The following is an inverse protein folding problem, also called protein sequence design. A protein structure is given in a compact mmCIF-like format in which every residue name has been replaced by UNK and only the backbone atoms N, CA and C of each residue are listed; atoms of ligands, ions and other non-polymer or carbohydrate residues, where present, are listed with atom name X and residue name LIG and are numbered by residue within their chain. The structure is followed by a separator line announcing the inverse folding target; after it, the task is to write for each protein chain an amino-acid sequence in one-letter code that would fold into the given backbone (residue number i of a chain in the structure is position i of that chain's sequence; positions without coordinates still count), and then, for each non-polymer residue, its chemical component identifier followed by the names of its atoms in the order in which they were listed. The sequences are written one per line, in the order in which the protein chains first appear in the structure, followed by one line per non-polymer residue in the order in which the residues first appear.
data_IF_367507177235
#
_entry.id   IF_367507177235
#
_cell.length_a   1.000
_cell.length_b   1.000
_cell.length_c   1.000
_cell.angle_alpha   90.00
_cell.angle_beta   90.00
_cell.angle_gamma   90.00
#
_symmetry.space_group_name_H-M   'P 1'
#
loop_
_entity.id
_entity.type
_entity.pdbx_description
1 polymer ?
#
# COMPACT_ATOMS: atom_id res chain seq x y z
N UNK A 1 -48.11 15.35 13.88
CA UNK A 1 -47.29 15.90 12.83
C UNK A 1 -45.84 15.87 12.64
N UNK A 2 -45.28 16.44 14.07
CA UNK A 2 -43.88 16.59 13.93
C UNK A 2 -42.98 15.19 13.59
N UNK A 3 -43.42 13.95 14.31
CA UNK A 3 -42.78 12.53 13.87
C UNK A 3 -42.60 12.37 12.53
N UNK A 4 -44.29 12.97 11.59
CA UNK A 4 -44.23 12.35 10.26
C UNK A 4 -42.97 13.30 9.51
N UNK A 5 -42.83 14.70 9.71
CA UNK A 5 -41.99 15.49 9.22
C UNK A 5 -40.73 14.85 8.99
N UNK A 6 -40.25 14.67 10.27
CA UNK A 6 -39.14 13.88 10.37
C UNK A 6 -38.43 12.59 9.55
N UNK A 7 -39.81 11.92 9.71
CA UNK A 7 -40.06 10.51 8.71
C UNK A 7 -39.05 10.91 7.54
N UNK A 8 -40.27 12.13 6.77
CA UNK A 8 -40.05 12.54 5.50
C UNK A 8 -38.71 12.98 5.49
N UNK A 9 -38.62 13.62 6.35
CA UNK A 9 -37.02 14.13 6.00
C UNK A 9 -35.71 13.40 5.78
N UNK A 10 -36.07 12.07 6.87
CA UNK A 10 -34.90 11.44 6.89
C UNK A 10 -34.94 10.40 5.62
N UNK A 11 -36.41 9.80 5.39
CA UNK A 11 -36.32 9.12 4.38
C UNK A 11 -36.54 9.25 2.88
N UNK A 12 -36.50 10.98 2.92
CA UNK A 12 -36.47 11.21 1.43
C UNK A 12 -35.11 11.72 1.15
N UNK A 13 -34.59 12.48 2.10
CA UNK A 13 -32.49 12.46 2.29
C UNK A 13 -31.80 11.47 1.92
N UNK A 14 -32.00 10.36 2.69
CA UNK A 14 -31.45 8.90 2.46
C UNK A 14 -31.61 8.78 1.33
N UNK A 15 -32.84 8.61 0.69
CA UNK A 15 -32.91 8.09 -0.65
C UNK A 15 -32.73 9.14 -1.66
N UNK A 16 -32.48 10.25 -2.01
CA UNK A 16 -32.11 10.78 -2.66
C UNK A 16 -30.96 10.61 -2.73
N UNK A 17 -29.77 10.36 -1.19
CA UNK A 17 -28.32 10.74 -1.16
C UNK A 17 -27.96 9.00 -1.53
N UNK A 18 -29.02 7.88 -1.35
CA UNK A 18 -28.50 6.82 -2.08
C UNK A 18 -28.87 6.71 -3.27
N UNK A 19 -29.59 7.46 -3.93
CA UNK A 19 -29.96 7.50 -5.48
C UNK A 19 -28.51 8.29 -6.15
N UNK A 20 -28.10 9.17 -5.40
CA UNK A 20 -27.07 10.09 -6.03
C UNK A 20 -25.60 9.32 -5.51
N UNK A 21 -25.45 8.89 -4.67
CA UNK A 21 -24.28 8.33 -4.71
C UNK A 21 -24.10 6.80 -4.99
N UNK A 22 -25.50 6.05 -4.95
CA UNK A 22 -24.88 4.49 -5.57
C UNK A 22 -25.51 4.57 -7.19
N UNK A 23 -25.74 5.45 -7.61
CA UNK A 23 -25.94 5.69 -8.89
C UNK A 23 -24.37 6.16 -9.88
N UNK A 24 -24.02 6.98 -9.02
CA UNK A 24 -22.58 7.17 -9.61
C UNK A 24 -21.61 6.76 -9.68
N UNK A 25 -21.37 5.41 -8.30
CA UNK A 25 -20.28 4.96 -8.23
C UNK A 25 -20.79 3.93 -9.52
N UNK A 26 -22.04 2.89 -9.51
CA UNK A 26 -22.42 1.94 -10.29
C UNK A 26 -21.93 2.67 -12.22
N UNK A 27 -21.95 3.80 -12.29
CA UNK A 27 -21.95 4.11 -13.52
C UNK A 27 -19.90 3.99 -13.79
N UNK A 28 -18.99 4.10 -12.28
CA UNK A 28 -17.83 4.40 -12.98
C UNK A 28 -17.38 2.56 -13.37
N UNK A 29 -18.33 2.03 -13.39
CA UNK A 29 -17.96 0.18 -14.05
C UNK A 29 -17.72 0.64 -16.04
N UNK A 30 -18.46 1.49 -16.01
CA UNK A 30 -18.91 2.46 -17.61
C UNK A 30 -18.23 3.11 -17.87
N UNK A 31 -16.96 3.90 -17.22
CA UNK A 31 -16.49 4.93 -17.39
C UNK A 31 -15.29 4.49 -17.45
N UNK A 32 -14.25 4.75 -18.60
CA UNK A 32 -12.57 4.31 -18.25
C UNK A 32 -11.98 5.42 -17.27
N UNK A 33 -11.55 4.57 -16.17
CA UNK A 33 -10.61 6.29 -15.39
C UNK A 33 -9.90 5.30 -14.09
N UNK A 34 -8.92 6.11 -13.44
CA UNK A 34 -8.05 5.65 -12.64
C UNK A 34 -9.00 4.68 -11.26
N UNK A 35 -10.09 5.91 -11.17
CA UNK A 35 -10.95 5.67 -10.15
C UNK A 35 -10.92 3.79 -9.92
N UNK A 36 -11.88 3.40 -11.39
CA UNK A 36 -12.25 2.30 -11.35
C UNK A 36 -11.64 1.51 -11.77
N UNK A 37 -10.50 1.50 -12.12
CA UNK A 37 -9.33 0.40 -11.71
C UNK A 37 -8.80 0.17 -10.55
N UNK A 38 -9.46 1.61 -9.24
CA UNK A 38 -8.98 0.99 -7.81
C UNK A 38 -9.62 0.05 -7.50
N UNK A 39 -11.04 0.85 -7.86
CA UNK A 39 -12.23 0.02 -7.07
C UNK A 39 -12.10 -1.49 -7.73
N UNK A 40 -11.86 -1.96 -8.93
CA UNK A 40 -11.79 -3.25 -9.22
C UNK A 40 -10.69 -4.18 -8.48
N UNK A 41 -9.62 -3.65 -8.12
CA UNK A 41 -8.37 -3.88 -7.40
C UNK A 41 -8.70 -4.50 -6.62
N UNK A 42 -9.77 -3.70 -5.43
CA UNK A 42 -9.53 -4.53 -3.93
C UNK A 42 -11.25 -5.16 -4.35
N UNK A 43 -12.28 -5.31 -5.37
CA UNK A 43 -13.25 -5.82 -5.34
C UNK A 43 -12.78 -7.67 -5.46
N UNK A 44 -13.48 -7.79 -4.48
CA UNK A 44 -12.95 -9.66 -4.63
C UNK A 44 -14.67 -10.71 -4.51
N UNK A 45 -15.32 -9.67 -4.62
CA UNK A 45 -16.94 -10.54 -4.21
C UNK A 45 -16.63 -11.52 -5.88
N UNK A 46 -16.55 -10.85 -7.23
CA UNK A 46 -16.78 -11.01 -8.19
C UNK A 46 -18.15 -10.31 -9.02
N UNK A 47 -18.67 -9.44 -8.41
CA UNK A 47 -19.67 -9.05 -8.95
C UNK A 47 -19.66 -7.55 -9.46
N UNK A 48 -20.11 -7.08 -11.03
CA UNK A 48 -19.15 -5.74 -10.77
C UNK A 48 -19.88 -4.67 -10.13
N UNK A 49 -19.50 -3.03 -9.71
CA UNK A 49 -20.19 -2.54 -9.00
C UNK A 49 -21.05 -1.96 -9.25
N UNK A 50 -21.66 -2.32 -10.48
CA UNK A 50 -23.15 -1.77 -10.66
C UNK A 50 -24.19 -2.34 -9.80
N UNK A 51 -23.72 -3.80 -9.77
CA UNK A 51 -24.22 -4.75 -9.15
C UNK A 51 -24.59 -4.94 -7.92
N UNK A 52 -23.50 -4.27 -7.19
CA UNK A 52 -23.15 -4.09 -5.98
C UNK A 52 -24.28 -3.08 -5.33
N UNK A 53 -24.15 -1.86 -6.41
CA UNK A 53 -24.25 -0.37 -6.15
C UNK A 53 -25.87 -0.94 -6.12
N UNK A 54 -26.86 -1.27 -6.76
CA UNK A 54 -27.96 -1.50 -7.44
C UNK A 54 -28.57 -2.37 -5.86
N UNK A 55 -27.58 -3.61 -5.40
CA UNK A 55 -28.35 -4.75 -4.66
C UNK A 55 -28.41 -3.53 -3.40
N UNK A 56 -27.10 -3.03 -2.90
CA UNK A 56 -27.15 -1.68 -1.60
C UNK A 56 -28.14 -1.10 -1.92
N UNK A 57 -28.32 -0.42 -3.05
CA UNK A 57 -29.45 0.59 -3.23
C UNK A 57 -30.83 -0.07 -2.74
N UNK A 58 -31.40 -1.49 -3.26
CA UNK A 58 -32.60 -1.78 -2.62
C UNK A 58 -32.50 -2.62 -1.46
N UNK A 59 -31.23 -2.34 -0.97
CA UNK A 59 -31.63 -3.33 0.30
C UNK A 59 -31.61 -2.16 1.40
N UNK A 60 -30.88 -1.18 1.35
CA UNK A 60 -31.44 -0.02 2.41
C UNK A 60 -32.30 1.44 1.71
N UNK A 61 -32.46 1.02 0.60
CA UNK A 61 -33.46 2.18 -0.08
C UNK A 61 -34.67 1.75 0.25
N UNK A 62 -35.67 0.30 0.37
CA UNK A 62 -36.74 -0.53 0.49
C UNK A 62 -36.35 -0.07 2.25
N UNK A 63 -36.16 -0.56 3.21
CA UNK A 63 -36.38 0.23 4.70
C UNK A 63 -36.97 1.85 4.44
N UNK A 64 -35.89 2.36 3.91
CA UNK A 64 -36.04 3.98 4.12
C UNK A 64 -37.22 4.29 3.49
N UNK A 65 -37.92 3.97 2.24
CA UNK A 65 -38.87 4.21 1.34
C UNK A 65 -40.02 3.81 1.98
N UNK A 66 -39.92 2.56 2.82
CA UNK A 66 -41.43 2.56 3.84
C UNK A 66 -41.00 3.37 5.27
N UNK A 67 -40.20 3.77 5.49
CA UNK A 67 -40.45 4.66 6.55
C UNK A 67 -40.86 6.16 6.25
N UNK A 68 -39.83 6.74 4.56
CA UNK A 68 -40.54 8.19 3.80
C UNK A 68 -42.23 7.87 3.47
N UNK A 69 -42.61 6.80 3.27
CA UNK A 69 -44.15 6.62 3.08
C UNK A 69 -44.89 6.94 4.30
N UNK A 70 -44.53 5.86 5.38
CA UNK A 70 -45.03 6.39 6.70
C UNK A 70 -44.79 7.43 7.11
N UNK A 71 -44.11 8.44 6.99
CA UNK A 71 -44.23 9.52 7.10
C UNK A 71 -44.82 10.49 6.72
N UNK A 72 -45.14 10.66 5.31
CA UNK A 72 -45.90 10.79 4.58
C UNK A 72 -47.65 10.67 4.70
N UNK A 73 -47.82 9.61 4.83
CA UNK A 73 -49.00 8.78 5.60
C UNK A 73 -49.62 10.04 6.61
N UNK A 74 -48.74 9.66 7.85
CA UNK A 74 -49.03 10.39 9.26
C UNK A 74 -49.30 12.31 8.94
N UNK A 75 -48.93 13.12 7.76
CA UNK A 75 -48.53 14.37 6.96
C UNK A 75 -50.01 14.31 6.58
N UNK A 76 -50.62 13.40 5.60
CA UNK A 76 -51.73 13.30 4.63
C UNK A 76 -52.76 12.26 4.60
N UNK A 77 -53.83 12.63 5.46
CA UNK A 77 -54.75 11.06 6.11
C UNK A 77 -55.60 10.72 4.60
N UNK A 78 -55.30 11.31 3.41
CA UNK A 78 -55.99 11.14 2.46
C UNK A 78 -55.53 10.02 1.73
N UNK A 79 -54.11 9.47 1.66
CA UNK A 79 -53.17 9.27 1.19
C UNK A 79 -53.60 7.11 0.92
N UNK A 80 -53.56 7.33 -0.68
CA UNK A 80 -53.86 5.58 -0.82
C UNK A 80 -52.90 5.09 0.16
N UNK A 81 -53.75 3.80 0.53
CA UNK A 81 -53.16 2.81 1.23
C UNK A 81 -52.17 2.08 0.07
N UNK A 82 -51.28 1.52 0.40
CA UNK A 82 -50.20 0.42 -0.77
C UNK A 82 -50.83 -0.72 -0.86
N UNK A 83 -51.32 -1.85 -1.63
CA UNK A 83 -52.13 -2.87 -1.54
C UNK A 83 -51.02 -3.95 -0.95
N UNK A 84 -51.63 -5.07 -0.47
CA UNK A 84 -50.87 -5.95 0.61
C UNK A 84 -49.91 -6.26 -0.17
N UNK A 85 -50.58 -6.56 -1.70
CA UNK A 85 -49.75 -7.88 -2.78
C UNK A 85 -47.99 -6.43 -2.89
N UNK A 86 -48.08 -5.11 -3.11
CA UNK A 86 -47.23 -4.47 -3.73
C UNK A 86 -46.18 -4.32 -1.90
N UNK A 87 -46.95 -4.26 -0.77
CA UNK A 87 -45.69 -4.32 0.61
C UNK A 87 -45.04 -5.80 0.57
N UNK A 88 -45.70 -6.93 0.13
CA UNK A 88 -44.98 -7.99 0.12
C UNK A 88 -43.97 -8.70 -1.05
N UNK A 89 -44.64 -7.70 -1.97
CA UNK A 89 -43.34 -7.64 -2.97
C UNK A 89 -42.19 -7.49 -3.35
N UNK A 90 -42.23 -6.05 -2.27
CA UNK A 90 -40.97 -5.04 -1.94
C UNK A 90 -40.52 -5.75 -0.44
N UNK A 91 -41.12 -6.28 0.21
CA UNK A 91 -39.79 -7.23 0.83
C UNK A 91 -39.59 -8.55 0.56
N UNK A 92 -40.65 -9.45 -0.57
CA UNK A 92 -39.53 -10.14 -1.23
C UNK A 92 -38.62 -9.66 -1.68
N UNK A 93 -38.12 -8.70 -2.97
CA UNK A 93 -37.17 -8.18 -3.41
C UNK A 93 -36.12 -7.82 -2.31
N UNK A 94 -36.36 -7.29 -1.54
CA UNK A 94 -35.59 -7.01 -0.37
C UNK A 94 -34.86 -7.77 0.47
N UNK A 95 -35.70 -9.10 0.89
CA UNK A 95 -34.94 -10.36 1.24
C UNK A 95 -33.94 -11.19 0.24
N UNK A 96 -34.25 -10.84 -1.18
CA UNK A 96 -33.45 -11.49 -2.04
C UNK A 96 -32.25 -10.74 -1.70
N UNK A 97 -31.67 -9.04 -2.10
CA UNK A 97 -31.31 -8.06 -1.86
C UNK A 97 -29.90 -8.69 -0.86
N UNK A 98 -30.20 -8.67 0.01
CA UNK A 98 -30.05 -9.10 1.40
C UNK A 98 -29.03 -9.96 1.39
N UNK A 99 -29.71 -11.46 0.97
CA UNK A 99 -29.38 -12.79 1.10
C UNK A 99 -27.91 -12.53 0.06
N UNK A 100 -28.02 -12.03 -1.43
CA UNK A 100 -27.42 -11.77 -2.37
C UNK A 100 -25.91 -11.44 -1.85
N UNK A 101 -26.17 -9.91 -1.00
CA UNK A 101 -25.15 -8.92 -0.60
C UNK A 101 -24.52 -9.82 0.72
N UNK A 102 -24.87 -10.74 1.23
CA UNK A 102 -24.44 -11.68 2.50
C UNK A 102 -23.48 -12.47 1.60
N UNK A 103 -23.97 -13.09 1.14
CA UNK A 103 -22.68 -14.17 0.06
C UNK A 103 -21.83 -13.32 -0.95
N UNK A 104 -22.19 -12.13 -0.81
CA UNK A 104 -20.81 -11.77 -2.10
C UNK A 104 -20.57 -11.12 -0.75
N UNK A 105 -20.83 -10.96 0.66
CA UNK A 105 -19.99 -10.34 1.88
C UNK A 105 -19.04 -10.91 2.47
N UNK A 106 -19.41 -12.45 2.38
CA UNK A 106 -18.54 -13.63 2.70
C UNK A 106 -17.82 -13.52 1.95
N UNK A 107 -18.22 -13.62 0.32
CA UNK A 107 -16.94 -14.11 -0.64
C UNK A 107 -15.70 -13.24 -0.25
N UNK A 108 -16.55 -11.91 -0.35
CA UNK A 108 -15.38 -10.54 -0.35
C UNK A 108 -14.61 -10.61 0.84
N UNK A 109 -15.31 -11.44 2.32
CA UNK A 109 -13.75 -11.11 3.65
C UNK A 109 -13.09 -12.76 3.63
N UNK A 110 -13.43 -13.83 2.62
CA UNK A 110 -13.16 -14.83 2.53
C UNK A 110 -11.88 -14.86 1.48
N UNK A 111 -11.76 -13.99 0.59
CA UNK A 111 -10.71 -14.12 -0.74
C UNK A 111 -9.17 -13.58 0.08
N UNK A 112 -9.41 -12.74 1.43
CA UNK A 112 -8.06 -12.75 2.35
C UNK A 112 -7.61 -13.39 3.25
N UNK A 113 -7.86 -14.47 3.71
CA UNK A 113 -8.72 -15.39 4.23
C UNK A 113 -7.04 -16.15 4.95
N UNK A 114 -6.16 -16.45 4.05
CA UNK A 114 -5.03 -17.49 4.67
C UNK A 114 -4.27 -16.52 3.27
N UNK A 115 -2.62 -16.72 4.16
CA UNK A 115 -1.09 -16.12 3.79
C UNK A 115 -0.70 -17.61 2.61
N UNK A 116 0.05 -17.14 1.63
CA UNK A 116 0.76 -18.16 0.55
C UNK A 116 2.25 -17.91 0.39
N UNK A 117 2.69 -18.53 0.27
CA UNK A 117 4.09 -17.86 -0.37
C UNK A 117 4.87 -18.98 -1.49
N UNK A 118 5.77 -17.82 -2.14
CA UNK A 118 7.07 -18.36 -3.09
C UNK A 118 8.48 -17.71 -2.64
N UNK A 119 8.69 -19.06 -2.50
CA UNK A 119 10.67 -18.84 -2.37
C UNK A 119 11.48 -19.28 -3.58
N UNK A 120 12.40 -17.94 -3.74
CA UNK A 120 13.50 -18.23 -4.81
C UNK A 120 14.59 -18.22 -3.87
N UNK A 121 15.46 -19.23 -4.56
CA UNK A 121 17.09 -18.58 -3.72
C UNK A 121 17.97 -18.78 -4.75
N UNK A 122 18.77 -17.52 -4.34
CA UNK A 122 19.92 -17.18 -5.60
C UNK A 122 21.80 -17.32 -5.27
N UNK A 123 21.98 -17.91 -5.41
CA UNK A 123 23.55 -18.16 -5.02
C UNK A 123 24.27 -16.99 -5.61
N UNK A 124 24.71 -15.67 -4.49
CA UNK A 124 25.53 -15.01 -5.04
C UNK A 124 26.98 -15.34 -5.43
N UNK A 125 28.19 -14.73 -5.87
CA UNK A 125 29.27 -14.76 -6.37
C UNK A 125 30.55 -14.36 -5.49
N UNK A 126 29.97 -14.49 -4.03
CA UNK A 126 30.40 -13.92 -2.94
C UNK A 126 30.98 -14.67 -1.72
N UNK A 127 32.38 -14.73 -1.15
CA UNK A 127 32.44 -15.56 -0.29
C UNK A 127 33.50 -14.77 0.71
N UNK A 128 33.85 -15.66 1.90
CA UNK A 128 34.27 -15.25 3.11
C UNK A 128 35.51 -14.18 2.72
N UNK A 129 36.12 -13.53 3.18
CA UNK A 129 36.66 -12.13 2.85
C UNK A 129 36.58 -11.38 1.90
N UNK A 130 35.76 -11.53 0.64
CA UNK A 130 35.03 -10.60 0.03
C UNK A 130 34.31 -9.45 0.74
N UNK A 131 34.29 -8.44 -0.13
CA UNK A 131 33.44 -7.24 0.46
C UNK A 131 32.21 -7.18 -0.49
N UNK A 132 30.90 -7.47 0.00
CA UNK A 132 29.63 -7.34 -0.66
C UNK A 132 29.27 -5.84 -0.30
N UNK A 133 28.59 -4.76 -0.90
CA UNK A 133 27.94 -3.63 -1.39
C UNK A 133 26.74 -4.18 -1.65
N UNK A 134 25.28 -3.45 -0.58
CA UNK A 134 24.08 -3.74 -0.99
C UNK A 134 23.38 -1.98 -1.07
N UNK A 135 22.60 -1.86 -2.34
CA UNK A 135 22.21 -0.83 -2.22
C UNK A 135 20.39 -1.03 -2.71
N UNK A 136 19.74 -0.24 -2.52
CA UNK A 136 18.30 -0.10 -3.48
C UNK A 136 18.37 0.88 -4.50
N UNK A 137 17.56 0.45 -5.56
CA UNK A 137 17.43 1.05 -6.87
C UNK A 137 16.81 2.21 -6.61
N UNK A 138 16.75 2.97 -6.34
CA UNK A 138 15.73 4.47 -6.44
C UNK A 138 14.86 4.97 -7.40
N UNK A 139 15.83 4.95 -8.54
CA UNK A 139 15.37 5.98 -9.73
C UNK A 139 15.03 4.54 -10.63
N UNK A 140 13.66 4.62 -11.35
CA UNK A 140 13.79 3.33 -12.04
C UNK A 140 12.31 3.91 -13.01
N UNK A 141 11.68 3.37 -13.87
CA UNK A 141 10.82 3.52 -14.88
C UNK A 141 9.65 4.31 -14.27
N UNK A 142 9.12 4.07 -12.93
CA UNK A 142 8.19 4.48 -12.30
C UNK A 142 8.03 5.79 -11.55
N UNK A 143 8.96 5.90 -11.26
CA UNK A 143 9.33 7.48 -10.74
C UNK A 143 11.41 7.39 -9.57
N UNK A 144 11.42 8.49 -8.79
CA UNK A 144 12.55 8.31 -8.09
C UNK A 144 12.24 8.44 -6.53
N UNK A 145 11.60 7.49 -6.45
CA UNK A 145 11.85 7.59 -4.30
C UNK A 145 12.33 6.72 -4.18
N UNK A 146 12.70 7.56 -2.69
CA UNK A 146 14.09 6.19 -2.26
C UNK A 146 13.84 5.81 -1.21
N UNK A 147 12.85 5.78 -0.15
CA UNK A 147 12.35 5.15 1.21
C UNK A 147 10.81 4.00 0.34
N UNK A 148 10.97 3.03 1.73
CA UNK A 148 10.43 2.02 1.64
C UNK A 148 8.43 3.13 1.67
N UNK A 149 7.70 2.01 0.89
CA UNK A 149 6.06 2.47 1.10
C UNK A 149 5.34 1.21 0.73
N UNK A 150 4.55 0.92 1.95
CA UNK A 150 3.72 -0.02 1.83
C UNK A 150 1.95 0.32 0.69
N UNK A 151 2.12 1.38 0.42
CA UNK A 151 1.02 1.96 -0.53
C UNK A 151 1.32 1.13 -2.00
N UNK A 152 0.64 0.81 -2.71
CA UNK A 152 0.34 0.30 -3.69
C UNK A 152 -0.66 1.33 -4.45
N UNK A 153 -0.08 1.21 -6.24
CA UNK A 153 -0.60 1.90 -7.28
C UNK A 153 -0.49 0.99 -8.29
N UNK A 154 -1.14 2.11 -9.03
CA UNK A 154 -1.49 1.59 -10.58
C UNK A 154 -0.26 2.07 -11.56
N UNK A 155 0.52 1.41 -12.09
CA UNK A 155 1.26 2.05 -13.04
C UNK A 155 0.82 1.68 -14.30
N UNK A 156 2.23 1.67 -15.18
CA UNK A 156 1.69 1.50 -16.90
C UNK A 156 3.50 0.73 -16.98
N UNK A 157 3.81 -0.72 -17.34
CA UNK A 157 4.90 -1.13 -17.71
C UNK A 157 5.69 -0.81 -19.32
N UNK A 158 6.71 -0.85 -19.24
CA UNK A 158 7.39 -0.41 -20.59
C UNK A 158 6.70 -1.45 -22.09
N UNK A 159 5.66 -2.20 -21.70
CA UNK A 159 4.94 -2.39 -22.46
C UNK A 159 3.36 -1.92 -23.10
N UNK A 160 3.42 -1.10 -21.92
CA UNK A 160 2.18 -0.10 -22.09
C UNK A 160 0.77 -0.91 -21.45
N UNK A 161 1.65 -2.23 -20.26
CA UNK A 161 0.27 -2.87 -19.55
C UNK A 161 0.46 -1.90 -18.41
N UNK A 162 -0.95 -2.20 -17.91
CA UNK A 162 -1.26 -1.88 -16.21
C UNK A 162 -0.79 -2.38 -15.32
N UNK A 163 0.31 -2.48 -14.30
CA UNK A 163 0.60 -3.21 -12.94
C UNK A 163 0.07 -2.84 -12.23
N UNK A 164 -0.05 -3.62 -10.87
CA UNK A 164 0.30 -3.21 -9.95
C UNK A 164 1.44 -3.10 -9.31
N UNK A 165 2.04 -1.87 -8.74
CA UNK A 165 3.12 -1.22 -8.36
C UNK A 165 3.27 -1.22 -7.45
N UNK A 166 4.31 -1.58 -6.04
CA UNK A 166 4.07 -1.48 -4.76
C UNK A 166 6.08 -1.51 -4.45
N UNK A 167 6.10 -0.89 -3.30
CA UNK A 167 7.51 -0.66 -2.70
C UNK A 167 7.46 -1.94 -1.38
N UNK A 168 6.48 -2.26 -0.70
CA UNK A 168 6.64 -3.06 0.50
C UNK A 168 7.51 -4.44 0.20
N UNK A 169 8.61 -3.69 -0.40
CA UNK A 169 10.11 -4.59 0.08
C UNK A 169 11.02 -4.61 0.98
N UNK A 170 11.02 -5.39 1.74
CA UNK A 170 11.73 -5.33 2.89
C UNK A 170 12.79 -6.40 3.10
N UNK A 171 14.44 -5.88 3.42
CA UNK A 171 15.07 -6.58 3.73
C UNK A 171 15.57 -6.85 5.39
N UNK A 172 16.28 -8.13 5.22
CA UNK A 172 16.70 -8.88 6.33
C UNK A 172 18.40 -9.31 6.00
N UNK A 173 19.26 -9.28 7.01
CA UNK A 173 20.68 -10.09 6.70
C UNK A 173 21.03 -10.91 7.33
N UNK A 174 20.91 -12.15 6.98
CA UNK A 174 21.44 -13.28 7.94
C UNK A 174 22.57 -14.03 8.27
N UNK A 175 23.26 -14.49 8.55
CA UNK A 175 24.10 -15.88 8.16
C UNK A 175 24.37 -16.98 7.38
N UNK A 176 24.67 -17.15 6.82
CA UNK A 176 24.89 -18.07 5.91
C UNK A 176 24.96 -19.43 6.09
N UNK A 177 24.49 -20.18 6.46
CA UNK A 177 25.03 -21.87 5.91
C UNK A 177 25.88 -22.72 5.00
N UNK A 178 25.90 -21.43 3.96
CA UNK A 178 27.09 -21.88 2.78
C UNK A 178 27.91 -20.95 2.29
N UNK A 179 29.17 -21.79 2.44
CA UNK A 179 30.71 -21.11 1.94
C UNK A 179 29.93 -19.60 0.60
N UNK A 180 29.31 -19.84 0.24
CA UNK A 180 28.76 -18.65 -0.51
C UNK A 180 28.27 -18.06 0.05
N UNK A 181 27.41 -16.77 -0.30
CA UNK A 181 26.33 -15.95 -0.20
C UNK A 181 25.29 -16.12 -1.03
N UNK A 182 24.15 -15.96 -0.26
CA UNK A 182 22.77 -16.41 -1.34
C UNK A 182 21.72 -15.11 -0.81
N UNK A 183 21.00 -15.03 -1.88
CA UNK A 183 19.58 -13.83 -1.82
C UNK A 183 18.61 -14.77 -1.98
N UNK A 184 17.62 -15.21 -0.96
CA UNK A 184 16.81 -15.56 -0.63
C UNK A 184 15.50 -14.88 -1.14
N UNK A 185 14.55 -14.45 -1.98
CA UNK A 185 13.09 -13.75 -2.26
C UNK A 185 12.12 -14.34 -1.67
N UNK A 186 11.63 -14.05 -0.77
CA UNK A 186 10.11 -14.57 -0.36
C UNK A 186 9.25 -13.48 -0.53
N UNK A 187 7.95 -13.95 -1.78
CA UNK A 187 7.18 -13.09 -2.04
C UNK A 187 5.90 -13.83 -1.44
N UNK A 188 5.38 -13.31 -0.87
CA UNK A 188 3.82 -13.16 -0.02
C UNK A 188 2.63 -12.37 -0.48
N UNK A 189 1.54 -13.45 -0.69
CA UNK A 189 0.28 -12.58 -0.79
C UNK A 189 -1.14 -13.46 -0.31
N UNK A 190 -2.14 -13.03 -0.04
CA UNK A 190 -2.92 -13.06 0.44
C UNK A 190 -4.43 -13.92 -0.39
N UNK A 191 -4.82 -14.80 0.03
CA UNK A 191 -6.06 -15.56 -1.21
C UNK A 191 -7.07 -16.32 -0.66
N UNK A 192 -8.02 -16.45 -0.92
CA UNK A 192 -9.34 -17.02 -0.34
C UNK A 192 -8.35 -18.92 0.00
N UNK A 193 -7.39 -19.25 -0.27
CA UNK A 193 -6.90 -20.91 0.07
C UNK A 193 -5.23 -20.87 0.12
N UNK A 194 -4.78 -21.72 0.42
CA UNK A 194 -3.25 -21.62 0.50
C UNK A 194 -2.53 -21.38 -0.84
N UNK A 195 -3.05 -22.50 -1.75
CA UNK A 195 -2.63 -22.52 -3.48
C UNK A 195 -2.70 -21.56 -4.08
N UNK A 196 -4.18 -20.70 -3.94
CA UNK A 196 -4.36 -19.54 -4.43
C UNK A 196 -3.54 -18.41 -4.19
N UNK A 197 -3.21 -18.42 -2.91
CA UNK A 197 -2.38 -17.08 -2.05
C UNK A 197 -0.65 -17.77 -2.96
N UNK A 198 -0.63 -18.82 -3.11
CA UNK A 198 0.67 -19.25 -3.79
C UNK A 198 1.16 -18.81 -5.20
N UNK A 199 -0.07 -19.51 -5.90
CA UNK A 199 -0.05 -18.68 -7.55
C UNK A 199 0.39 -17.38 -7.59
N UNK A 200 -0.96 -16.50 -6.34
CA UNK A 200 -0.69 -15.02 -6.83
C UNK A 200 0.85 -14.85 -6.29
N UNK A 201 1.28 -15.31 -5.29
CA UNK A 201 2.58 -14.72 -4.72
C UNK A 201 3.92 -14.74 -6.01
N UNK A 202 3.86 -16.56 -6.36
CA UNK A 202 4.61 -16.59 -7.45
C UNK A 202 4.62 -15.55 -8.67
N UNK A 203 3.62 -15.22 -8.97
CA UNK A 203 3.26 -14.31 -10.06
C UNK A 203 3.73 -12.69 -10.07
N UNK A 204 4.33 -12.26 -8.34
CA UNK A 204 5.09 -10.95 -8.13
C UNK A 204 6.22 -11.20 -9.18
N UNK A 205 6.81 -10.02 -9.69
CA UNK A 205 7.50 -10.58 -9.95
C UNK A 205 9.09 -8.69 -9.85
N UNK A 206 9.88 -9.21 -9.09
CA UNK A 206 10.67 -8.71 -8.52
C UNK A 206 12.04 -9.06 -9.28
N UNK A 207 13.30 -7.72 -9.30
CA UNK A 207 14.22 -7.94 -10.19
C UNK A 207 15.26 -7.23 -9.16
N UNK A 208 16.70 -7.79 -9.28
CA UNK A 208 17.93 -7.55 -8.48
C UNK A 208 19.23 -7.86 -9.69
N UNK A 209 20.13 -6.95 -9.38
CA UNK A 209 20.92 -7.50 -10.62
C UNK A 209 22.16 -7.15 -9.56
N UNK A 210 23.56 -8.49 -9.94
CA UNK A 210 24.88 -8.22 -9.30
C UNK A 210 26.02 -7.27 -10.01
N UNK A 211 26.60 -6.32 -10.14
CA UNK A 211 27.25 -5.94 -10.37
C UNK A 211 28.83 -5.41 -9.86
N UNK A 212 29.38 -6.64 -10.24
CA UNK A 212 31.00 -7.10 -9.53
C UNK A 212 30.27 -7.53 -8.00
N UNK A 213 31.07 -6.82 -6.93
CA UNK A 213 30.58 -6.81 -5.43
C UNK A 213 29.35 -6.32 -5.08
N UNK A 214 28.62 -5.69 -6.05
CA UNK A 214 27.39 -4.75 -5.60
C UNK A 214 26.14 -5.16 -6.04
N UNK A 215 25.26 -5.67 -4.78
CA UNK A 215 23.88 -6.46 -5.02
C UNK A 215 22.85 -4.80 -5.12
N UNK A 216 22.41 -5.04 -6.39
CA UNK A 216 21.71 -4.12 -6.81
C UNK A 216 19.90 -4.45 -6.77
N UNK A 217 19.29 -4.11 -5.89
CA UNK A 217 17.89 -4.68 -5.30
C UNK A 217 17.25 -3.25 -6.02
N UNK A 218 16.22 -3.80 -6.26
CA UNK A 218 14.86 -3.07 -6.96
C UNK A 218 14.05 -2.87 -5.48
N UNK A 219 13.55 -1.38 -5.49
CA UNK A 219 13.29 -1.01 -4.30
C UNK A 219 11.79 -1.12 -4.58
N UNK A 220 10.97 -1.81 -5.32
CA UNK A 220 9.58 -2.12 -5.81
C UNK A 220 10.16 -3.31 -6.59
N UNK A 221 8.15 -3.97 -6.25
CA UNK A 221 7.75 -5.08 -7.17
C UNK A 221 6.68 -4.95 -8.03
N UNK A 222 6.68 -5.71 -8.54
CA UNK A 222 5.03 -5.41 -10.05
C UNK A 222 4.53 -6.93 -9.64
N UNK A 223 3.02 -6.48 -10.16
CA UNK A 223 2.30 -7.66 -10.69
C UNK A 223 1.41 -7.57 -11.56
N UNK A 224 0.73 -8.44 -12.31
CA UNK A 224 -0.37 -8.13 -13.50
C UNK A 224 -1.54 -8.02 -12.60
N UNK A 225 -2.77 -6.70 -12.90
CA UNK A 225 -3.58 -6.38 -12.44
C UNK A 225 -4.76 -7.44 -12.11
N UNK A 226 -4.59 -8.37 -12.66
CA UNK A 226 -5.79 -9.78 -12.41
C UNK A 226 -5.14 -10.46 -11.11
N UNK A 227 -4.14 -9.99 -11.31
CA UNK A 227 -3.38 -10.60 -9.70
C UNK A 227 -4.55 -9.53 -8.11
N UNK A 228 -4.70 -8.44 -9.01
CA UNK A 228 -5.27 -7.70 -7.57
C UNK A 228 -4.42 -7.55 -6.32
N UNK A 229 -4.70 -6.56 -5.31
CA UNK A 229 -4.32 -6.18 -4.06
C UNK A 229 -4.64 -7.10 -3.42
N UNK A 230 -3.81 -7.77 -2.45
CA UNK A 230 -3.77 -8.97 -1.59
C UNK A 230 -2.44 -8.98 -0.40
N UNK A 231 -2.24 -7.82 -0.10
CA UNK A 231 -1.07 -7.40 0.61
C UNK A 231 0.12 -8.32 0.22
N UNK A 232 0.56 -7.54 -1.05
CA UNK A 232 1.33 -8.44 -1.61
C UNK A 232 2.65 -7.66 -0.83
N UNK A 233 3.48 -8.74 -0.80
CA UNK A 233 4.88 -8.45 0.28
C UNK A 233 5.94 -9.08 -0.68
N UNK A 234 7.21 -8.30 -0.71
CA UNK A 234 8.85 -9.47 -1.02
C UNK A 234 9.31 -9.05 0.14
N UNK A 235 9.86 -10.22 0.73
CA UNK A 235 10.91 -10.28 1.75
C UNK A 235 12.09 -10.35 1.20
N UNK A 236 13.03 -9.62 0.88
CA UNK A 236 14.71 -10.31 0.92
C UNK A 236 15.32 -10.37 2.05
N UNK A 237 16.05 -12.03 1.64
CA UNK A 237 16.69 -12.42 3.40
C UNK A 237 18.30 -12.30 2.62
N UNK A 238 19.06 -11.68 2.61
CA UNK A 238 20.28 -11.68 2.40
C UNK A 238 21.22 -12.55 3.25
N UNK A 239 21.40 -13.83 3.14
CA UNK A 239 22.67 -15.11 3.71
C UNK A 239 23.61 -14.55 3.24
N UNK A 240 24.85 -14.10 4.65
CA UNK A 240 26.41 -14.03 3.95
C UNK A 240 27.52 -14.85 4.68
N UNK A 241 28.35 -15.27 4.39
CA UNK A 241 28.74 -16.38 5.06
C UNK A 241 30.19 -15.58 5.81
N UNK A 242 30.67 -16.33 6.64
CA UNK A 242 31.67 -15.38 8.24
C UNK A 242 32.69 -14.89 7.41
N UNK A 243 33.19 -14.12 7.88
CA UNK A 243 34.16 -13.50 7.30
C UNK A 243 34.10 -12.81 6.18
N UNK A 244 33.05 -12.20 5.73
CA UNK A 244 32.31 -11.31 4.56
C UNK A 244 32.01 -9.88 5.57
N UNK A 245 32.57 -8.71 4.83
CA UNK A 245 32.66 -7.64 4.70
C UNK A 245 31.27 -7.30 4.08
N UNK A 246 30.15 -6.68 4.83
CA UNK A 246 29.00 -6.01 4.30
C UNK A 246 29.08 -4.98 4.57
N UNK A 247 28.77 -4.09 3.86
CA UNK A 247 28.63 -2.26 3.01
C UNK A 247 27.09 -2.29 2.86
N UNK A 248 26.20 -1.74 3.43
CA UNK A 248 25.15 -1.27 3.13
C UNK A 248 24.80 0.12 2.95
N UNK A 249 24.34 0.64 1.78
CA UNK A 249 23.74 2.24 1.49
C UNK A 249 23.00 2.66 2.25
N UNK A 250 23.22 4.20 3.06
CA UNK A 250 22.08 4.33 3.48
C UNK A 250 20.29 4.52 3.56
N UNK A 251 20.27 4.02 1.97
CA UNK A 251 18.84 3.76 1.90
C UNK A 251 18.39 2.75 2.27
N UNK A 252 19.04 1.67 2.58
CA UNK A 252 18.73 0.35 2.94
C UNK A 252 17.73 0.80 4.51
N UNK A 253 17.88 1.45 5.25
CA UNK A 253 17.88 1.83 6.64
C UNK A 253 16.18 2.10 6.54
N UNK A 254 15.43 2.60 5.54
CA UNK A 254 14.24 2.43 5.29
C UNK A 254 13.36 1.02 4.72
N UNK A 255 14.18 0.29 4.34
CA UNK A 255 13.80 -1.41 3.88
C UNK A 255 14.19 -2.68 4.65
N UNK A 256 15.08 -1.72 5.88
CA UNK A 256 15.44 -2.80 6.66
C UNK A 256 14.39 -3.10 7.60
N UNK A 257 14.20 -4.73 8.48
CA UNK A 257 13.45 -4.91 9.24
C UNK A 257 14.16 -6.10 9.66
N UNK A 258 13.94 -6.06 11.15
CA UNK A 258 14.12 -7.44 12.12
C UNK A 258 13.48 -8.48 11.93
N UNK A 259 13.83 -9.63 10.79
CA UNK A 259 12.98 -10.91 10.67
C UNK A 259 13.95 -11.87 10.43
N UNK A 260 13.56 -12.87 10.16
CA UNK A 260 14.50 -14.00 10.35
C UNK A 260 15.82 -14.06 10.59
N UNK A 261 16.11 -13.54 12.07
CA UNK A 261 17.20 -13.75 12.32
C UNK A 261 18.05 -12.98 11.82
N UNK A 262 17.70 -11.31 11.43
CA UNK A 262 18.24 -10.58 11.36
C UNK A 262 19.26 -10.53 12.87
N UNK A 263 20.58 -9.98 11.48
CA UNK A 263 21.52 -9.08 12.37
C UNK A 263 22.39 -8.11 12.26
N UNK A 264 21.38 -7.28 11.25
CA UNK A 264 22.25 -5.85 10.95
C UNK A 264 21.30 -5.32 11.62
N UNK A 265 21.98 -4.56 12.53
CA UNK A 265 21.81 -3.38 13.38
C UNK A 265 21.56 -2.27 12.65
N UNK A 266 20.48 -1.33 12.68
CA UNK A 266 20.22 -0.13 11.76
C UNK A 266 21.18 0.40 12.37
N UNK A 267 21.59 0.95 13.48
CA UNK A 267 22.74 1.81 13.56
C UNK A 267 24.03 1.63 12.69
N UNK A 268 23.98 0.18 12.27
CA UNK A 268 25.43 -0.38 11.04
C UNK A 268 24.77 0.28 9.58
N UNK A 269 23.81 0.23 9.60
CA UNK A 269 23.51 1.07 8.03
C UNK A 269 24.03 2.12 7.80
N UNK A 270 24.99 1.96 6.43
CA UNK A 270 25.77 2.60 6.03
C UNK A 270 27.03 2.69 6.37
N UNK A 271 27.80 1.51 7.08
CA UNK A 271 28.83 1.62 7.76
C UNK A 271 29.29 -0.15 7.13
N UNK A 272 30.62 -0.20 7.13
CA UNK A 272 31.72 -1.24 7.08
C UNK A 272 31.15 -2.10 8.07
N UNK A 273 30.81 -3.19 8.38
CA UNK A 273 30.34 -4.55 9.24
C UNK A 273 31.38 -5.59 8.66
N UNK A 274 31.50 -6.63 9.87
CA UNK A 274 32.17 -7.64 9.30
C UNK A 274 31.23 -8.96 9.68
N UNK A 275 30.88 -9.97 8.98
CA UNK A 275 30.15 -10.74 9.63
C UNK A 275 31.26 -11.66 10.69
N UNK A 276 30.89 -11.92 11.80
CA UNK A 276 31.73 -13.32 12.82
C UNK A 276 30.59 -13.57 13.73
N UNK A 277 31.02 -14.79 13.86
CA UNK A 277 30.03 -15.40 14.68
C UNK A 277 28.87 -15.36 14.71
N UNK A 278 28.13 -15.20 13.60
CA UNK A 278 26.44 -15.06 13.33
C UNK A 278 26.08 -13.88 13.86
N UNK A 279 27.05 -12.50 13.92
CA UNK A 279 27.21 -11.17 14.02
C UNK A 279 27.46 -10.16 13.47
N UNK A 280 26.97 -8.79 13.33
CA UNK A 280 27.77 -8.49 12.50
C UNK A 280 28.45 -7.28 13.39
N UNK A 281 29.65 -7.42 13.25
CA UNK A 281 30.60 -6.39 13.88
C UNK A 281 30.99 -5.15 13.19
N UNK A 282 30.61 -3.84 13.26
CA UNK A 282 30.95 -2.49 12.72
C UNK A 282 32.81 -2.53 13.03
N UNK A 283 32.97 -2.38 11.42
CA UNK A 283 34.46 -1.60 11.54
C UNK A 283 34.67 -0.40 11.53
N UNK A 284 33.87 0.54 11.60
CA UNK A 284 33.71 2.18 11.25
C UNK A 284 32.57 2.79 11.49
N UNK A 285 31.92 2.42 12.91
CA UNK A 285 30.67 2.86 13.18
C UNK A 285 31.18 4.38 13.70
N UNK A 286 30.03 5.39 13.70
CA UNK A 286 30.40 6.63 14.68
C UNK A 286 31.06 6.24 15.96
N UNK A 287 31.71 7.24 16.82
CA UNK A 287 31.41 6.78 18.38
C UNK A 287 29.86 7.50 18.79
N UNK A 288 29.22 6.64 19.94
CA UNK A 288 27.98 6.89 19.90
C UNK A 288 28.00 8.20 20.78
N UNK A 289 27.35 8.99 20.23
CA UNK A 289 27.20 10.61 20.58
C UNK A 289 26.26 10.22 21.80
N UNK A 290 26.56 10.05 23.30
CA UNK A 290 25.76 9.94 24.22
C UNK A 290 25.12 11.57 24.32
N UNK A 291 23.66 11.56 23.80
CA UNK A 291 23.52 12.48 24.15
C UNK A 291 22.76 12.67 25.66
N UNK A 292 23.77 13.27 26.92
CA UNK A 292 23.09 13.40 28.08
C UNK A 292 21.59 13.79 28.49
N UNK A 293 20.74 13.94 28.06
CA UNK A 293 19.41 13.79 28.75
C UNK A 293 19.79 14.90 29.70
N UNK A 294 19.87 16.86 29.79
CA UNK A 294 19.76 17.25 30.46
C UNK A 294 18.58 17.57 30.88
N UNK A 295 17.86 16.90 32.17
CA UNK A 295 16.33 16.91 32.80
C UNK A 295 16.36 18.52 32.59
N UNK A 296 15.63 19.01 32.03
CA UNK A 296 14.51 19.95 31.41
C UNK A 296 13.88 20.31 32.59
N UNK A 297 14.56 21.45 33.77
CA UNK A 297 13.67 21.62 35.01
C UNK A 297 12.02 22.18 34.80
N UNK A 298 11.42 21.12 35.09
CA UNK A 298 10.18 21.30 36.16
C UNK A 298 9.43 23.06 35.63
N UNK A 299 8.58 22.60 34.50
CA UNK A 299 7.87 24.39 34.01
C UNK A 299 6.39 24.43 35.07
N UNK A 300 6.83 25.16 35.77
CA UNK A 300 5.65 25.97 36.67
C UNK A 300 4.73 26.30 35.83
N UNK A 301 3.19 26.08 36.01
CA UNK A 301 2.59 27.73 35.12
C UNK A 301 2.15 28.36 36.22
N UNK A 302 2.29 29.21 36.81
CA UNK A 302 1.68 30.23 36.75
C UNK A 302 0.75 31.01 36.06
N UNK A 303 -0.69 30.94 36.75
CA UNK A 303 -1.91 31.23 36.52
C UNK A 303 -1.57 32.69 36.81
N UNK A 304 -1.89 34.12 35.83
CA UNK A 304 -2.62 35.32 36.11
C UNK A 304 -3.20 35.62 35.15
N UNK A 305 -4.53 36.93 35.66
CA UNK A 305 -5.53 36.73 34.24
C UNK A 305 -5.67 37.60 33.22
N UNK A 306 -7.00 37.35 32.63
CA UNK A 306 -7.12 37.75 31.65
C UNK A 306 -7.56 39.92 31.47
N UNK A 307 -6.72 40.73 31.12
CA UNK A 307 -7.64 42.02 30.46
C UNK A 307 -7.11 41.80 29.22
N UNK A 308 -7.83 43.25 28.61
CA UNK A 308 -8.21 43.85 27.51
C UNK A 308 -7.69 44.33 25.92
N UNK A 309 -8.62 44.12 25.09
CA UNK A 309 -8.24 45.15 23.99
C UNK A 309 -7.49 45.86 23.00
N UNK A 310 -6.73 45.41 21.97
CA UNK A 310 -7.06 46.31 20.87
C UNK A 310 -6.19 46.03 19.82
N UNK A 311 -7.10 46.33 18.13
CA UNK A 311 -6.40 46.45 16.90
C UNK A 311 -5.60 46.72 16.28
N UNK A 312 -5.00 45.73 15.22
CA UNK A 312 -4.57 45.88 14.12
C UNK A 312 -2.98 45.56 13.57
N UNK A 313 -2.39 45.14 12.82
CA UNK A 313 -2.53 45.26 11.77
C UNK A 313 -1.84 43.54 11.22
N UNK A 314 -2.69 43.64 9.96
CA UNK A 314 -1.62 42.89 8.44
C UNK A 314 0.04 42.58 8.53
N UNK A 315 0.02 41.52 9.04
CA UNK A 315 1.78 41.17 8.46
C UNK A 315 2.25 40.35 6.81
N UNK A 316 3.02 41.15 6.07
CA UNK A 316 3.54 40.92 4.78
C UNK A 316 4.59 40.02 4.73
N UNK A 317 3.94 39.26 3.37
CA UNK A 317 5.69 38.51 3.47
C UNK A 317 6.25 38.99 2.14
N UNK A 318 7.36 38.88 2.76
CA UNK A 318 8.84 39.63 2.20
C UNK A 318 9.05 38.32 1.21
N UNK A 319 9.07 38.43 -0.13
CA UNK A 319 9.51 37.47 -1.05
C UNK A 319 10.82 37.46 -1.45
N UNK A 320 11.54 35.56 -1.32
CA UNK A 320 12.62 35.69 -1.42
C UNK A 320 13.26 35.68 -3.21
N UNK A 321 14.61 36.11 -3.31
CA UNK A 321 15.28 36.45 -4.32
C UNK A 321 15.19 35.17 -5.49
N UNK A 322 15.20 35.73 -7.06
CA UNK A 322 15.43 34.55 -8.14
C UNK A 322 17.09 34.19 -7.83
N UNK A 323 17.03 32.97 -8.38
CA UNK A 323 18.70 32.41 -8.55
C UNK A 323 19.08 33.20 -10.15
N UNK A 324 20.43 33.77 -10.01
CA UNK A 324 20.71 34.07 -11.49
C UNK A 324 21.22 32.46 -12.37
N UNK A 325 21.43 32.94 -13.55
CA UNK A 325 21.54 31.77 -14.82
C UNK A 325 23.23 32.33 -14.82
N UNK A 326 23.69 30.61 -14.43
CA UNK A 326 25.00 30.77 -15.53
C UNK A 326 24.64 29.41 -15.87
N UNK A 327 24.83 28.80 -17.43
CA UNK A 327 24.82 27.55 -17.71
C UNK A 327 25.76 27.08 -17.72
N UNK A 328 26.43 25.65 -17.34
CA UNK A 328 27.70 25.10 -18.07
C UNK A 328 27.10 23.55 -18.37
N UNK A 329 27.15 23.50 -19.83
CA UNK A 329 26.44 22.58 -20.76
C UNK A 329 27.69 21.27 -20.83
N UNK A 330 27.28 19.97 -19.74
CA UNK A 330 28.46 19.26 -20.12
C UNK A 330 27.41 18.22 -20.27
N UNK A 331 27.64 17.37 -21.74
CA UNK A 331 27.30 16.06 -22.32
C UNK A 331 28.23 14.97 -21.88
N UNK A 332 27.70 13.76 -21.51
CA UNK A 332 28.09 12.40 -21.52
C UNK A 332 28.07 11.65 -22.65
N UNK A 333 29.44 11.29 -23.33
CA UNK A 333 29.02 10.27 -24.32
C UNK A 333 29.03 8.70 -22.95
N UNK A 334 28.13 8.37 -24.43
CA UNK A 334 27.46 6.88 -23.98
C UNK A 334 28.71 5.69 -24.11
N UNK A 335 29.73 5.21 -23.46
CA UNK A 335 30.33 3.35 -23.28
C UNK A 335 29.14 2.72 -23.17
N UNK A 336 29.01 1.75 -24.30
CA UNK A 336 28.31 0.66 -23.74
C UNK A 336 29.64 -0.58 -23.38
N UNK A 337 28.70 -1.04 -22.27
CA UNK A 337 29.64 -2.30 -21.93
C UNK A 337 28.70 -3.50 -21.86
N UNK A 338 28.51 -4.48 -21.77
CA UNK A 338 27.66 -5.50 -22.07
C UNK A 338 27.12 -6.29 -20.48
N UNK A 339 25.62 -5.95 -20.18
CA UNK A 339 25.41 -6.20 -19.08
C UNK A 339 24.20 -7.60 -19.69
N UNK A 340 24.55 -8.76 -18.42
CA UNK A 340 23.91 -10.57 -18.39
C UNK A 340 22.52 -9.57 -17.73
N UNK A 341 21.66 -9.84 -18.38
CA UNK A 341 20.06 -9.33 -17.99
C UNK A 341 19.47 -10.58 -17.55
N UNK A 342 19.03 -11.00 -16.13
CA UNK A 342 17.45 -11.82 -16.21
C UNK A 342 16.46 -11.33 -16.23
N UNK A 343 15.68 -11.28 -17.17
CA UNK A 343 14.68 -10.49 -17.50
C UNK A 343 13.28 -12.03 -17.34
N UNK A 344 12.81 -11.92 -16.45
CA UNK A 344 11.33 -12.66 -15.95
C UNK A 344 10.54 -11.75 -16.71
N UNK A 345 9.80 -12.22 -18.35
CA UNK A 345 9.15 -11.69 -18.94
C UNK A 345 7.60 -12.45 -18.28
N UNK A 346 6.34 -11.29 -18.11
CA UNK A 346 4.87 -11.61 -18.16
C UNK A 346 5.02 -12.37 -19.27
N UNK A 347 4.33 -13.32 -19.13
CA UNK A 347 3.34 -13.84 -20.62
C UNK A 347 2.13 -13.59 -19.88
#
# INVERSE_FOLDING_TARGET
KFIGILLVITGGSTLIGLFVGLFSAGTLDFVDGSIADYVEMVNTSGAPLWLISLLTFVAIGIPFFMLFYLGLRILVTTLKRIPVVAKLTMLGVWFIAVMVLAVLGVRQGMATAVEGEALISETLPIRAGDTLSVKMITQNQYGAYKYHNDNWKIRTDAAGNKVLYNRDVNLSVQKSDSPEAKLIIKKTSQGSSYDAAQVRASNIVYNFEMDENTLLLDNYFVSSIENKYRSQEVDLILAIPEGTILLTDKNINSYHRNRYSDVLDHKFVGYYSLMENSELVCLNCPEEVIEELEEAEDWKADETPQDSTATGTVYEYKAVAAPKKDGLNVRPELKNDTIAKVVDTIN
#
